data_IF_151040222064
#
_entry.id   IF_151040222064
#
_cell.length_a   1.000
_cell.length_b   1.000
_cell.length_c   1.000
_cell.angle_alpha   90.00
_cell.angle_beta   90.00
_cell.angle_gamma   90.00
#
_symmetry.space_group_name_H-M   'P 1'
#
loop_
_entity.id
_entity.type
_entity.pdbx_description
1 polymer ?
#
# COMPACT_ATOMS: atom_id res chain seq x y z
N UNK A 1 8.40 -2.92 49.37
CA UNK A 1 6.93 -2.73 48.28
C UNK A 1 7.75 -2.43 46.86
N UNK A 2 7.04 -3.21 45.86
CA UNK A 2 7.53 -3.38 44.90
C UNK A 2 6.49 -2.19 44.47
N UNK A 3 6.61 -1.35 43.41
CA UNK A 3 5.60 -0.63 42.71
C UNK A 3 5.65 -1.43 41.30
N UNK A 4 5.01 -2.12 40.88
CA UNK A 4 4.23 -2.23 39.96
C UNK A 4 4.27 -1.55 38.90
N UNK A 5 4.96 -1.36 38.09
CA UNK A 5 4.78 -0.31 36.57
C UNK A 5 4.08 -1.70 35.71
N UNK A 6 2.71 -1.21 35.67
CA UNK A 6 1.74 -1.30 34.89
C UNK A 6 2.39 -0.83 33.31
N UNK A 7 3.04 -1.22 32.05
CA UNK A 7 2.82 -0.74 31.26
C UNK A 7 1.64 -0.82 30.63
N UNK A 8 0.96 0.48 29.89
CA UNK A 8 -0.15 0.46 29.38
C UNK A 8 0.54 -0.09 28.22
N UNK A 9 -0.42 -1.24 27.88
CA UNK A 9 -0.77 -1.75 26.44
C UNK A 9 -1.20 -0.30 25.39
N UNK A 10 -0.34 -0.02 24.93
CA UNK A 10 -1.11 1.03 23.89
C UNK A 10 -1.57 0.33 23.03
N UNK A 11 -3.26 -0.13 22.91
CA UNK A 11 -4.11 -0.76 21.60
C UNK A 11 -3.79 0.59 20.55
N UNK A 12 -2.57 0.28 19.38
CA UNK A 12 -2.66 1.64 18.38
C UNK A 12 -4.04 0.81 17.83
N UNK A 13 -5.21 1.60 18.26
CA UNK A 13 -6.23 1.86 17.08
C UNK A 13 -5.78 1.88 15.95
N UNK A 14 -6.22 0.55 15.24
CA UNK A 14 -5.84 0.76 14.12
C UNK A 14 -6.93 1.50 13.16
N UNK A 15 -6.55 2.89 12.88
CA UNK A 15 -7.16 3.72 12.02
C UNK A 15 -7.30 3.14 10.83
N UNK A 16 -8.28 2.17 10.89
CA UNK A 16 -8.88 1.43 9.44
C UNK A 16 -9.61 2.37 8.64
N UNK A 17 -8.55 2.97 7.68
CA UNK A 17 -9.40 3.97 6.22
C UNK A 17 -9.72 3.08 5.19
N UNK A 18 -10.36 2.54 5.14
CA UNK A 18 -10.58 2.08 3.51
C UNK A 18 -9.86 2.86 2.60
N UNK A 19 -9.30 2.14 2.31
CA UNK A 19 -8.77 2.71 1.00
C UNK A 19 -10.18 2.52 -0.05
N UNK A 20 -10.23 4.27 -0.19
CA UNK A 20 -11.18 4.63 -1.31
C UNK A 20 -10.02 4.62 -2.56
N UNK A 21 -9.49 3.39 -3.41
CA UNK A 21 -9.17 3.49 -4.33
C UNK A 21 -9.32 4.39 -5.70
N UNK A 22 -8.61 5.69 -5.20
CA UNK A 22 -9.59 6.37 -6.86
C UNK A 22 -10.08 8.11 -6.12
N UNK A 23 -9.06 9.13 -6.36
CA UNK A 23 -9.81 10.72 -5.80
C UNK A 23 -10.20 10.70 -7.48
N UNK A 24 -11.07 11.12 -7.64
CA UNK A 24 -11.90 12.18 -8.45
C UNK A 24 -12.23 11.91 -10.09
N UNK A 25 -12.94 11.36 -10.57
CA UNK A 25 -13.93 11.76 -11.79
C UNK A 25 -15.66 11.31 -11.69
N UNK A 26 -16.20 12.02 -11.19
CA UNK A 26 -17.36 11.93 -11.50
C UNK A 26 -18.61 11.36 -10.34
N UNK A 27 -19.69 11.70 -9.85
CA UNK A 27 -20.70 10.82 -9.36
C UNK A 27 -21.56 9.45 -10.41
N UNK A 28 -20.61 8.77 -10.10
CA UNK A 28 -21.09 7.31 -10.75
C UNK A 28 -21.90 6.53 -9.76
N UNK A 29 -23.95 7.09 -9.77
CA UNK A 29 -23.91 5.68 -9.43
C UNK A 29 -23.83 4.57 -8.90
N UNK A 30 -23.88 3.99 -7.54
CA UNK A 30 -23.64 2.29 -7.19
C UNK A 30 -24.55 1.76 -8.23
N UNK A 31 -23.73 1.41 -9.69
CA UNK A 31 -23.91 0.04 -10.57
C UNK A 31 -23.67 -1.22 -9.73
N UNK A 32 -24.64 -1.99 -8.95
CA UNK A 32 -24.45 -3.38 -8.88
C UNK A 32 -24.21 -4.16 -8.97
N UNK A 33 -23.02 -4.07 -10.64
CA UNK A 33 -23.03 -4.50 -11.93
C UNK A 33 -21.38 -4.58 -12.18
N UNK A 34 -20.68 -4.76 -10.19
CA UNK A 34 -19.64 -4.82 -10.05
C UNK A 34 -18.62 -6.39 -11.11
N UNK A 35 -18.52 -6.94 -11.70
CA UNK A 35 -18.65 -8.31 -12.26
C UNK A 35 -18.34 -9.15 -11.21
N UNK A 36 -18.81 -10.31 -10.86
CA UNK A 36 -18.53 -11.05 -9.80
C UNK A 36 -17.22 -11.35 -10.99
N UNK A 37 -16.17 -11.31 -10.14
CA UNK A 37 -14.83 -11.62 -10.49
C UNK A 37 -14.55 -13.04 -9.88
N UNK A 38 -14.80 -13.90 -10.94
CA UNK A 38 -14.84 -15.84 -10.78
C UNK A 38 -14.02 -16.06 -10.02
N UNK A 39 -13.62 -16.54 -8.84
CA UNK A 39 -12.49 -17.60 -8.39
C UNK A 39 -12.85 -18.80 -9.38
N UNK A 40 -11.64 -19.60 -9.45
CA UNK A 40 -9.96 -19.39 -9.20
C UNK A 40 -10.43 -17.76 -10.21
N UNK A 41 -9.05 -17.02 -9.71
CA UNK A 41 -8.18 -16.49 -10.84
C UNK A 41 -7.52 -16.94 -11.77
N UNK A 42 -7.50 -16.78 -13.12
CA UNK A 42 -7.04 -18.02 -14.35
C UNK A 42 -6.39 -17.53 -14.86
N UNK A 43 -5.74 -17.60 -15.69
CA UNK A 43 -4.47 -17.35 -16.82
C UNK A 43 -5.45 -16.14 -17.94
N UNK A 44 -6.73 -17.34 -18.29
CA UNK A 44 -7.86 -16.39 -19.50
C UNK A 44 -8.06 -15.36 -18.53
N UNK A 45 -8.84 -15.02 -17.14
CA UNK A 45 -9.02 -13.64 -16.92
C UNK A 45 -7.97 -13.26 -16.87
N UNK A 46 -6.39 -12.72 -16.65
CA UNK A 46 -5.84 -12.04 -16.84
C UNK A 46 -5.51 -11.55 -18.56
N UNK A 47 -5.38 -12.95 -19.26
CA UNK A 47 -5.32 -12.16 -20.50
C UNK A 47 -6.74 -11.51 -20.90
N UNK A 48 -7.89 -11.95 -20.77
CA UNK A 48 -9.04 -11.23 -21.43
C UNK A 48 -9.45 -9.93 -20.53
N UNK A 49 -8.96 -9.77 -19.79
CA UNK A 49 -9.20 -8.72 -18.76
C UNK A 49 -8.31 -7.53 -19.10
N UNK A 50 -9.13 -6.15 -19.08
CA UNK A 50 -8.32 -4.94 -19.69
C UNK A 50 -7.52 -4.20 -19.12
N UNK A 51 -6.47 -3.88 -19.66
CA UNK A 51 -5.33 -2.52 -18.75
C UNK A 51 -5.78 -1.77 -17.39
N UNK A 52 -7.16 -1.28 -18.06
CA UNK A 52 -7.52 0.02 -16.67
C UNK A 52 -8.15 -0.91 -15.68
N UNK A 53 -8.27 -2.33 -15.78
CA UNK A 53 -9.11 -3.12 -14.63
C UNK A 53 -8.25 -4.28 -13.81
N UNK A 54 -7.02 -4.06 -14.65
CA UNK A 54 -5.91 -6.11 -14.25
C UNK A 54 -5.63 -5.61 -13.18
N UNK A 55 -5.10 -4.22 -12.56
CA UNK A 55 -4.66 -4.57 -11.32
C UNK A 55 -5.64 -4.54 -10.23
N UNK A 56 -6.52 -4.08 -10.30
CA UNK A 56 -7.84 -3.82 -9.60
C UNK A 56 -8.33 -5.64 -9.16
N UNK A 57 -8.72 -6.48 -10.42
CA UNK A 57 -8.47 -7.56 -10.70
C UNK A 57 -7.43 -8.70 -9.81
N UNK A 58 -6.66 -8.44 -9.95
CA UNK A 58 -5.63 -9.29 -9.35
C UNK A 58 -5.52 -8.66 -8.09
N UNK A 59 -5.37 -7.47 -7.49
CA UNK A 59 -5.50 -6.90 -6.58
C UNK A 59 -6.55 -7.23 -5.11
N UNK A 60 -7.98 -7.76 -5.71
CA UNK A 60 -8.92 -8.01 -5.46
C UNK A 60 -8.71 -9.38 -4.93
N UNK A 61 -7.97 -10.29 -5.21
CA UNK A 61 -8.27 -11.66 -5.44
C UNK A 61 -7.17 -11.80 -4.39
N UNK A 62 -5.79 -10.97 -4.37
CA UNK A 62 -5.23 -11.28 -2.95
C UNK A 62 -5.51 -10.72 -1.91
N UNK A 63 -6.77 -9.44 -2.18
CA UNK A 63 -6.81 -8.76 -1.38
C UNK A 63 -8.14 -9.60 -0.04
N UNK A 64 -8.92 -10.75 -0.95
CA UNK A 64 -9.72 -11.41 -0.80
C UNK A 64 -9.15 -12.48 0.14
N UNK A 65 -7.80 -13.49 -0.28
CA UNK A 65 -7.38 -14.12 0.18
C UNK A 65 -6.52 -13.70 2.00
N UNK A 66 -6.91 -12.56 2.31
CA UNK A 66 -6.16 -12.09 3.91
C UNK A 66 -8.21 -11.92 4.53
N UNK A 67 -9.33 -12.89 3.99
CA UNK A 67 -10.06 -12.30 4.60
C UNK A 67 -10.72 -13.27 5.89
N UNK A 68 -10.05 -14.32 6.33
CA UNK A 68 -10.35 -14.27 7.76
C UNK A 68 -8.99 -14.30 8.53
N UNK A 69 -8.36 -13.58 8.46
CA UNK A 69 -7.17 -13.43 9.52
C UNK A 69 -6.50 -11.93 8.66
N UNK A 70 -6.98 -11.01 9.14
CA UNK A 70 -6.61 -9.61 8.78
C UNK A 70 -5.33 -8.75 10.16
N UNK A 71 -5.47 -9.80 10.96
CA UNK A 71 -4.60 -9.39 12.22
C UNK A 71 -3.38 -10.26 11.51
N UNK A 72 -3.14 -11.27 10.75
CA UNK A 72 -2.13 -11.81 10.58
C UNK A 72 -1.29 -11.65 8.49
N UNK A 73 -2.14 -9.74 8.73
CA UNK A 73 -1.61 -9.12 7.04
C UNK A 73 -0.40 -9.43 6.73
N UNK A 74 0.54 -9.39 7.35
CA UNK A 74 2.32 -9.10 7.17
C UNK A 74 2.51 -10.47 7.03
N UNK A 75 2.28 -11.39 8.23
CA UNK A 75 2.55 -12.91 7.96
C UNK A 75 1.96 -13.66 6.56
N UNK A 76 0.76 -13.32 6.12
CA UNK A 76 0.05 -14.09 4.67
C UNK A 76 0.62 -13.58 3.80
N UNK A 77 0.98 -12.22 3.32
CA UNK A 77 1.86 -11.56 2.53
C UNK A 77 2.93 -12.24 2.56
N UNK A 78 3.56 -12.04 3.60
CA UNK A 78 5.10 -12.25 2.74
C UNK A 78 5.01 -14.19 3.29
N UNK A 79 3.88 -15.15 3.33
CA UNK A 79 4.00 -16.59 3.05
C UNK A 79 3.57 -16.60 1.26
N UNK A 80 2.89 -15.68 0.48
CA UNK A 80 3.11 -15.62 -0.76
C UNK A 80 4.34 -15.52 -1.58
N UNK A 81 3.88 -16.09 -2.95
CA UNK A 81 5.37 -15.76 -3.95
C UNK A 81 5.86 -14.20 -4.08
N UNK A 82 6.92 -14.26 -4.33
CA UNK A 82 7.65 -12.66 -4.20
C UNK A 82 6.32 -11.56 -5.58
N UNK A 83 6.00 -12.47 -6.44
CA UNK A 83 4.98 -11.26 -7.59
C UNK A 83 3.75 -11.31 -6.85
N UNK A 84 3.00 -12.01 -5.82
CA UNK A 84 2.01 -11.06 -5.03
C UNK A 84 2.63 -10.42 -4.18
N UNK A 85 3.82 -10.71 -3.42
CA UNK A 85 4.03 -9.88 -2.69
C UNK A 85 4.36 -8.51 -3.34
N UNK A 86 4.36 -8.80 -3.75
CA UNK A 86 5.01 -6.94 -5.05
C UNK A 86 3.75 -6.43 -5.15
N UNK A 87 2.96 -6.82 -5.73
CA UNK A 87 1.83 -6.11 -6.24
C UNK A 87 0.97 -5.89 -5.06
N UNK A 88 0.94 -6.44 -4.20
CA UNK A 88 0.31 -6.03 -3.17
C UNK A 88 0.76 -4.78 -1.97
N UNK A 89 2.10 -5.05 -1.67
CA UNK A 89 2.85 -4.30 -0.91
C UNK A 89 2.65 -2.97 -1.76
N UNK A 90 3.06 -2.87 -3.48
CA UNK A 90 3.43 -1.68 -4.30
C UNK A 90 1.84 -0.85 -4.36
N UNK A 91 0.71 -1.61 -4.33
CA UNK A 91 -0.80 -1.29 -4.30
C UNK A 91 -0.82 -0.41 -2.89
N UNK A 92 -0.45 -0.86 -2.10
CA UNK A 92 -0.84 -0.53 -0.37
C UNK A 92 0.27 1.26 -0.16
N UNK A 93 1.23 0.97 -0.94
CA UNK A 93 2.19 2.23 -1.04
C UNK A 93 1.41 3.07 -2.14
N UNK A 94 0.88 3.13 -2.87
CA UNK A 94 0.92 3.95 -4.26
C UNK A 94 -0.76 4.53 -3.40
N UNK A 95 -1.82 3.69 -3.15
CA UNK A 95 -2.85 4.26 -2.03
C UNK A 95 -2.79 4.76 -1.41
N UNK A 96 -1.80 4.91 -0.36
CA UNK A 96 -1.52 5.20 1.02
C UNK A 96 -1.22 7.03 0.30
N UNK A 97 0.27 6.84 -0.54
CA UNK A 97 1.10 7.90 -0.69
C UNK A 97 -0.50 8.81 -1.86
N UNK A 98 -0.76 8.51 -2.69
CA UNK A 98 -2.05 9.53 -3.29
C UNK A 98 -3.48 9.60 -2.05
N UNK A 99 -3.25 8.90 -1.16
CA UNK A 99 -4.40 9.58 -0.06
C UNK A 99 -3.84 10.45 0.65
N UNK A 100 -2.51 10.57 1.47
CA UNK A 100 -2.11 11.53 2.17
C UNK A 100 -0.38 11.15 2.77
N UNK A 101 0.36 10.79 1.16
CA UNK A 101 1.75 10.59 1.06
C UNK A 101 2.12 9.71 1.91
N UNK A 102 3.65 9.75 2.04
CA UNK A 102 4.49 8.79 2.69
C UNK A 102 4.29 8.87 4.23
N UNK A 103 3.82 9.69 5.02
CA UNK A 103 3.20 9.81 5.96
C UNK A 103 2.11 9.15 6.66
N UNK A 104 0.93 9.37 5.78
CA UNK A 104 0.15 8.18 6.04
C UNK A 104 -0.01 6.95 6.12
N UNK A 105 0.97 6.49 4.63
CA UNK A 105 1.40 5.30 4.71
C UNK A 105 2.49 4.72 5.57
N UNK A 106 3.77 5.18 6.16
CA UNK A 106 3.73 4.78 7.41
C UNK A 106 3.09 5.30 9.01
N UNK A 107 2.45 6.12 8.97
CA UNK A 107 1.41 6.19 10.04
C UNK A 107 0.07 4.64 10.35
N UNK A 108 0.01 4.30 8.95
CA UNK A 108 -1.36 3.04 9.06
C UNK A 108 -0.18 1.81 8.56
N UNK A 109 -0.88 0.60 8.89
CA UNK A 109 -0.91 -0.59 8.89
C UNK A 109 0.48 -0.91 7.29
N UNK A 110 0.04 -0.40 6.41
CA UNK A 110 0.84 -0.28 5.07
C UNK A 110 2.42 -0.50 5.32
N UNK A 111 2.95 0.63 6.40
CA UNK A 111 3.77 0.93 6.69
C UNK A 111 5.03 -0.21 7.13
N UNK A 112 4.40 -1.38 7.69
CA UNK A 112 4.55 -3.10 7.78
C UNK A 112 5.55 -3.18 6.91
N UNK A 113 4.92 -2.63 5.19
CA UNK A 113 5.96 -2.96 4.22
C UNK A 113 7.37 -2.70 3.99
N UNK A 114 7.74 -1.59 4.44
CA UNK A 114 8.42 -0.57 4.36
C UNK A 114 9.99 -0.93 3.87
N UNK A 115 10.32 -1.97 4.56
CA UNK A 115 11.67 -2.39 4.72
C UNK A 115 11.61 -3.26 2.77
N UNK A 116 10.48 -4.07 3.01
CA UNK A 116 10.59 -4.93 2.00
C UNK A 116 9.90 -3.43 0.76
N UNK A 117 9.54 -3.23 0.27
CA UNK A 117 9.31 -2.29 -0.32
C UNK A 117 10.29 -1.83 -1.57
N UNK A 118 11.29 -1.82 -1.09
CA UNK A 118 12.24 -1.54 -2.32
C UNK A 118 12.70 -2.44 -3.19
N UNK A 119 12.88 -3.81 -2.71
CA UNK A 119 12.98 -5.11 -3.54
C UNK A 119 11.87 -5.74 -4.20
N UNK A 120 10.46 -5.30 -3.45
CA UNK A 120 9.30 -5.28 -4.18
C UNK A 120 9.27 -4.43 -5.57
N UNK A 121 9.91 -3.30 -4.89
CA UNK A 121 10.02 -1.92 -6.66
C UNK A 121 10.84 -2.78 -8.04
N UNK A 122 12.01 -3.01 -7.40
CA UNK A 122 13.12 -3.42 -8.36
C UNK A 122 12.56 -4.67 -9.25
N UNK A 123 11.63 -5.76 -7.99
CA UNK A 123 11.33 -7.03 -8.95
C UNK A 123 10.46 -6.45 -10.15
N UNK A 124 9.66 -5.59 -10.29
CA UNK A 124 8.48 -5.25 -11.07
C UNK A 124 9.28 -3.84 -11.78
N UNK A 125 10.37 -4.06 -11.80
CA UNK A 125 11.05 -2.97 -12.76
C UNK A 125 10.86 -1.15 -12.20
N UNK A 126 10.51 -1.49 -11.30
CA UNK A 126 9.95 0.25 -10.79
C UNK A 126 11.48 0.71 -10.09
N UNK A 127 12.43 0.51 -10.59
CA UNK A 127 13.59 1.39 -9.98
C UNK A 127 13.77 2.11 -9.92
N UNK A 128 13.16 3.77 -10.22
CA UNK A 128 13.53 5.21 -9.79
C UNK A 128 11.96 5.14 -8.57
N UNK A 129 11.03 4.31 -8.67
CA UNK A 129 10.05 4.19 -7.02
C UNK A 129 10.81 3.40 -6.12
N UNK A 130 11.23 2.61 -6.77
CA UNK A 130 12.25 1.67 -5.54
C UNK A 130 13.73 2.84 -4.82
N UNK A 131 14.26 3.58 -5.61
CA UNK A 131 15.23 4.59 -5.29
C UNK A 131 14.39 5.82 -4.42
N UNK A 132 13.76 6.29 -4.69
CA UNK A 132 12.53 7.09 -3.79
C UNK A 132 12.32 6.23 -2.62
N UNK A 133 12.04 5.22 -2.48
CA UNK A 133 11.11 4.30 -1.67
C UNK A 133 12.55 4.55 -0.35
N UNK A 134 13.62 4.42 -1.02
CA UNK A 134 14.59 3.52 0.17
C UNK A 134 14.80 4.95 1.31
N UNK A 135 14.79 6.49 0.14
CA UNK A 135 15.03 7.61 0.85
C UNK A 135 14.25 7.94 1.64
N UNK A 136 12.72 7.97 1.47
CA UNK A 136 11.78 7.99 2.53
C UNK A 136 11.90 6.78 3.78
N UNK A 137 12.21 5.59 3.63
CA UNK A 137 12.70 4.91 4.39
C UNK A 137 13.22 5.33 5.51
N UNK A 138 14.68 6.02 4.96
CA UNK A 138 16.00 6.05 5.68
C UNK A 138 15.41 7.42 6.16
N UNK A 139 14.68 8.38 5.91
CA UNK A 139 14.31 9.96 6.30
C UNK A 139 13.49 9.29 7.50
N UNK A 140 12.45 8.58 7.37
CA UNK A 140 11.52 8.34 8.16
C UNK A 140 12.35 7.56 9.59
N UNK A 141 13.15 6.48 9.25
CA UNK A 141 13.67 6.15 10.57
C UNK A 141 14.71 6.77 10.95
N UNK A 142 15.34 7.77 10.53
CA UNK A 142 16.24 9.12 10.93
C UNK A 142 15.59 10.51 12.05
N UNK A 143 14.31 10.33 11.35
CA UNK A 143 13.32 11.31 11.82
C UNK A 143 11.82 11.17 12.63
N UNK A 144 11.95 9.48 12.93
CA UNK A 144 11.08 8.90 13.56
C UNK A 144 10.12 9.75 14.71
N UNK A 145 11.00 10.00 15.73
CA UNK A 145 10.71 10.68 16.94
C UNK A 145 10.21 11.70 16.68
N UNK A 146 10.33 12.56 15.74
CA UNK A 146 9.08 14.02 15.34
C UNK A 146 8.23 14.00 14.40
N UNK A 147 8.59 12.90 13.22
CA UNK A 147 7.01 12.03 12.46
C UNK A 147 6.10 11.54 13.55
N UNK A 148 6.38 11.38 14.46
CA UNK A 148 5.57 10.53 15.52
C UNK A 148 5.08 11.33 16.59
N UNK A 149 5.59 12.55 16.72
CA UNK A 149 5.75 13.49 18.07
C UNK A 149 4.23 13.74 18.60
N UNK A 150 3.39 13.66 17.22
CA UNK A 150 2.03 13.85 17.58
C UNK A 150 0.90 12.93 17.29
N UNK A 151 1.60 12.11 16.63
CA UNK A 151 0.75 10.81 17.06
C UNK A 151 0.43 10.16 18.19
N UNK A 152 -0.38 10.59 18.97
CA UNK A 152 -1.71 9.84 19.96
C UNK A 152 -2.65 9.53 19.90
N UNK A 153 -3.03 9.08 18.34
CA UNK A 153 -4.08 8.16 17.88
C UNK A 153 -5.51 8.88 17.86
N UNK A 154 -5.01 9.99 17.72
CA UNK A 154 -6.56 10.95 17.18
C UNK A 154 -6.24 11.42 15.88
N UNK A 155 -7.22 12.29 15.36
CA UNK A 155 -7.27 13.10 14.20
C UNK A 155 -6.79 14.53 14.60
N UNK A 156 -6.47 14.80 15.69
CA UNK A 156 -5.85 15.91 15.54
C UNK A 156 -4.43 15.49 15.30
N UNK A 157 -4.01 14.64 16.09
CA UNK A 157 -2.67 14.42 16.36
C UNK A 157 -2.14 14.06 15.17
N UNK A 158 -2.64 13.28 14.07
CA UNK A 158 -2.14 12.69 13.03
C UNK A 158 -2.31 13.91 11.87
N UNK A 159 -3.18 15.02 12.14
CA UNK A 159 -3.27 16.42 11.42
C UNK A 159 -2.06 17.15 11.22
N UNK A 160 -1.76 17.05 12.46
CA UNK A 160 -0.31 17.84 13.13
C UNK A 160 0.94 17.15 12.38
N UNK A 161 0.26 16.09 13.00
CA UNK A 161 2.24 15.02 11.95
C UNK A 161 2.49 15.83 10.70
N UNK A 162 1.89 16.52 9.96
CA UNK A 162 1.73 16.23 8.68
C UNK A 162 2.76 18.63 8.68
N UNK A 163 2.66 18.72 9.69
CA UNK A 163 3.41 20.32 9.70
C UNK A 163 4.91 19.74 10.01
N UNK A 164 5.62 20.28 8.91
CA UNK A 164 6.57 20.03 9.03
C UNK A 164 6.90 19.23 8.39
N UNK A 165 7.22 18.14 8.41
CA UNK A 165 7.50 17.16 8.15
C UNK A 165 8.06 16.71 7.01
N UNK A 166 9.41 16.00 7.24
CA UNK A 166 10.43 15.93 6.67
C UNK A 166 9.83 14.86 4.72
N UNK A 167 8.99 14.01 5.19
CA UNK A 167 8.53 13.35 4.31
C UNK A 167 7.54 13.94 3.06
N UNK A 168 6.89 15.05 3.27
CA UNK A 168 6.56 16.12 1.96
C UNK A 168 7.06 16.08 0.69
N UNK A 169 8.26 15.99 0.64
CA UNK A 169 8.91 16.08 -0.29
C UNK A 169 8.93 15.15 -1.65
N UNK A 170 8.74 13.92 -0.79
CA UNK A 170 9.09 12.50 -1.51
C UNK A 170 7.50 12.42 -1.84
N UNK A 171 6.68 12.68 -1.43
CA UNK A 171 5.30 12.94 -2.30
C UNK A 171 5.38 13.51 -3.56
N UNK A 172 5.68 15.01 -3.38
CA UNK A 172 5.50 15.68 -4.36
C UNK A 172 6.75 15.15 -5.93
N UNK A 173 8.00 14.28 -5.11
CA UNK A 173 8.78 13.58 -6.02
C UNK A 173 7.77 12.29 -7.18
N UNK A 174 7.12 11.57 -5.92
CA UNK A 174 6.59 10.48 -6.53
C UNK A 174 5.39 11.00 -7.87
N UNK A 175 4.39 11.86 -6.97
CA UNK A 175 3.91 12.61 -8.09
C UNK A 175 4.24 12.51 -9.63
N UNK A 176 5.65 13.34 -9.54
CA UNK A 176 5.88 13.81 -10.97
C UNK A 176 6.88 12.22 -11.39
N UNK A 177 7.14 11.75 -10.88
CA UNK A 177 7.51 10.40 -11.11
C UNK A 177 6.19 9.73 -11.67
N UNK A 178 5.14 9.11 -11.00
CA UNK A 178 4.23 8.53 -10.94
C UNK A 178 3.51 9.19 -12.58
N UNK A 179 3.69 10.75 -12.69
CA UNK A 179 2.82 11.34 -14.12
C UNK A 179 4.21 10.85 -15.17
N UNK A 180 5.26 11.05 -15.29
CA UNK A 180 6.24 10.29 -16.28
C UNK A 180 6.20 8.92 -16.59
N UNK A 181 6.46 8.27 -15.12
CA UNK A 181 6.28 6.39 -15.52
C UNK A 181 5.23 5.58 -15.85
N UNK A 182 4.09 6.29 -14.64
CA UNK A 182 2.95 5.14 -14.74
C UNK A 182 3.32 4.13 -14.13
N UNK A 183 3.59 4.24 -12.46
CA UNK A 183 3.22 2.88 -11.72
C UNK A 183 2.46 1.76 -12.07
N UNK A 184 1.28 2.33 -12.26
CA UNK A 184 -0.02 1.21 -12.39
C UNK A 184 0.72 0.42 -13.91
N UNK A 185 0.99 1.10 -14.51
CA UNK A 185 1.20 0.50 -16.23
C UNK A 185 2.29 -0.51 -15.55
N UNK A 186 3.45 -0.21 -14.97
CA UNK A 186 4.58 -1.06 -14.66
C UNK A 186 4.00 -2.23 -14.05
N UNK A 187 2.73 -2.25 -13.26
CA UNK A 187 2.19 -3.36 -12.22
C UNK A 187 1.65 -4.29 -13.13
N UNK A 188 0.81 -3.54 -14.46
CA UNK A 188 0.15 -4.07 -15.28
C UNK A 188 0.75 -5.19 -16.03
N UNK A 189 2.35 -4.39 -16.84
CA UNK A 189 3.18 -5.00 -17.42
C UNK A 189 3.56 -6.14 -16.93
N UNK A 190 4.16 -6.12 -15.59
CA UNK A 190 4.25 -7.14 -15.06
C UNK A 190 3.75 -8.38 -14.63
N UNK A 191 2.07 -8.38 -14.58
CA UNK A 191 1.33 -9.11 -14.22
C UNK A 191 0.90 -10.16 -15.63
N UNK A 192 0.90 -8.93 -16.77
CA UNK A 192 0.99 -9.94 -17.83
C UNK A 192 2.02 -10.75 -17.93
N UNK A 193 3.79 -10.50 -17.95
CA UNK A 193 4.58 -11.10 -17.65
C UNK A 193 4.38 -12.52 -17.55
N UNK A 194 4.06 -12.17 -16.18
CA UNK A 194 4.07 -13.09 -14.95
C UNK A 194 2.56 -13.56 -14.72
N UNK A 195 2.23 -13.64 -15.72
CA UNK A 195 0.22 -14.07 -14.81
C UNK A 195 0.11 -15.98 -14.58
N UNK A 196 0.77 -16.83 -14.66
CA UNK A 196 1.80 -17.37 -14.07
C UNK A 196 1.61 -18.01 -12.50
N UNK A 197 2.47 -16.85 -11.79
CA UNK A 197 2.31 -16.50 -10.86
C UNK A 197 1.18 -15.83 -9.55
N UNK A 198 -0.12 -15.06 -10.27
CA UNK A 198 -0.92 -14.77 -9.72
C UNK A 198 -2.01 -16.01 -9.58
N UNK A 199 -2.10 -16.79 -10.74
CA UNK A 199 -3.37 -17.72 -10.66
C UNK A 199 -3.75 -18.71 -9.32
N UNK A 200 -4.58 -18.96 -9.15
CA UNK A 200 -5.42 -20.23 -7.92
C UNK A 200 -4.91 -21.24 -8.13
#
# INVERSE_FOLDING_TARGET
MIKSMRTPTITIGIIIIILNLFGCSGHTKQNNNKPSIQNPLTEQIIDTTSDDILLEVVYDNLFRKLSPAYDKEYEIVLSWNKSRQAIYMISQLEGEVNNGGYNQFYFNSSGQFAAALPEALKLVGATQFADLTERANSTFEKEKSKITEDQDGTVEGFSKSYENNPLNKFDEEFYKLNDAKNLQKILVDYIRKKKKEFTD
#
